data_IF_227653972602
#
_entry.id   IF_227653972602
#
_cell.length_a   1.000
_cell.length_b   1.000
_cell.length_c   1.000
_cell.angle_alpha   90.00
_cell.angle_beta   90.00
_cell.angle_gamma   90.00
#
_symmetry.space_group_name_H-M   'P 1'
#
loop_
_entity.id
_entity.type
_entity.pdbx_description
1 polymer ?
#
# COMPACT_ATOMS: atom_id res chain seq x y z
N UNK A 1 -12.51 -11.99 -7.28
CA UNK A 1 -10.61 -11.76 -6.78
C UNK A 1 -10.47 -12.17 -5.70
N UNK A 2 -9.07 -13.03 -4.89
CA UNK A 2 -9.05 -13.69 -4.08
C UNK A 2 -8.38 -12.34 -2.96
N UNK A 3 -8.78 -12.70 -1.65
CA UNK A 3 -8.19 -11.53 -0.80
C UNK A 3 -6.27 -11.79 -0.77
N UNK A 4 -6.17 -10.85 -0.83
CA UNK A 4 -4.46 -11.08 -0.68
C UNK A 4 -4.22 -11.58 1.06
N UNK A 5 -3.71 -12.66 1.36
CA UNK A 5 -3.40 -13.70 2.47
C UNK A 5 -2.43 -13.07 2.83
N UNK A 6 -1.51 -12.19 3.19
CA UNK A 6 -0.25 -12.03 3.74
C UNK A 6 0.46 -12.97 4.97
N UNK A 7 1.39 -13.41 4.77
CA UNK A 7 2.23 -14.10 5.69
C UNK A 7 3.89 -13.37 5.78
N UNK A 8 4.12 -12.50 6.73
CA UNK A 8 4.75 -12.60 7.24
C UNK A 8 5.81 -10.98 6.81
N UNK A 9 5.84 -10.19 7.62
CA UNK A 9 6.78 -9.14 8.56
C UNK A 9 6.61 -8.06 7.58
N UNK A 10 5.90 -7.09 8.17
CA UNK A 10 6.15 -5.91 8.86
C UNK A 10 5.34 -5.28 10.06
N UNK A 11 5.78 -5.14 11.12
CA UNK A 11 5.44 -4.44 12.80
C UNK A 11 4.06 -5.42 13.07
N UNK A 12 5.04 -6.33 13.51
CA UNK A 12 4.15 -7.58 15.11
C UNK A 12 2.42 -6.58 15.42
N UNK A 13 1.80 -7.37 14.45
CA UNK A 13 0.31 -8.04 15.11
C UNK A 13 0.54 -9.68 15.26
N UNK A 14 1.03 -10.23 15.83
CA UNK A 14 0.78 -11.54 16.31
C UNK A 14 -0.39 -12.44 15.67
N UNK A 15 -1.96 -11.04 16.04
CA UNK A 15 -3.18 -11.42 15.31
C UNK A 15 -3.25 -11.57 13.77
N UNK A 16 -2.01 -11.21 13.29
CA UNK A 16 -2.30 -11.20 11.90
C UNK A 16 -1.30 -12.42 10.95
N UNK A 17 -0.60 -12.46 11.87
CA UNK A 17 0.34 -13.70 11.17
C UNK A 17 -0.46 -15.00 11.87
N UNK A 18 -1.35 -15.07 13.11
CA UNK A 18 -2.14 -16.04 13.58
C UNK A 18 -3.63 -16.51 12.67
N UNK A 19 -3.28 -15.51 11.31
CA UNK A 19 -4.31 -15.46 10.16
C UNK A 19 -5.82 -15.11 11.26
N UNK A 20 -6.09 -14.25 12.13
CA UNK A 20 -7.19 -13.66 13.01
C UNK A 20 -7.79 -12.97 12.22
N UNK A 21 -6.65 -12.05 11.36
CA UNK A 21 -7.35 -10.98 10.25
C UNK A 21 -7.08 -10.82 9.30
N UNK A 22 -7.85 -10.85 8.32
CA UNK A 22 -8.04 -10.71 6.71
C UNK A 22 -7.36 -8.88 6.78
N UNK A 23 -6.99 -8.58 6.01
CA UNK A 23 -6.32 -7.47 5.70
C UNK A 23 -6.80 -7.47 3.82
N UNK A 24 -7.43 -5.89 4.06
CA UNK A 24 -7.79 -5.35 2.40
C UNK A 24 -7.29 -4.14 2.48
N UNK A 25 -6.22 -3.71 1.34
CA UNK A 25 -6.20 -2.81 1.06
C UNK A 25 -6.75 -1.73 0.10
N UNK A 26 -7.21 -0.82 -0.38
CA UNK A 26 -7.48 0.28 -0.95
C UNK A 26 -6.91 1.36 -1.29
N UNK A 27 -6.44 1.69 -2.40
CA UNK A 27 -5.33 3.22 -2.75
C UNK A 27 -5.96 4.17 -3.27
N UNK A 28 -6.09 4.69 -3.18
CA UNK A 28 -6.17 6.27 -4.15
C UNK A 28 -4.60 7.08 -4.56
N UNK A 29 -5.25 7.79 -5.39
CA UNK A 29 -3.94 8.66 -5.86
C UNK A 29 -4.60 10.42 -6.28
N UNK A 30 -5.46 10.44 -5.14
CA UNK A 30 -6.18 12.14 -5.31
C UNK A 30 -4.83 12.79 -5.34
N UNK A 31 -3.88 12.93 -4.71
CA UNK A 31 -2.76 13.99 -4.68
C UNK A 31 -2.50 14.36 -6.11
N UNK A 32 -2.10 13.13 -6.70
CA UNK A 32 -1.88 12.98 -7.79
C UNK A 32 -3.26 14.22 -8.67
N UNK A 33 -5.01 13.71 -8.97
CA UNK A 33 -5.43 15.07 -9.24
C UNK A 33 -4.97 16.69 -8.88
N UNK A 34 -4.76 16.04 -7.17
CA UNK A 34 -4.80 17.50 -6.78
C UNK A 34 -3.73 18.65 -7.03
N UNK A 35 -2.26 18.02 -7.28
CA UNK A 35 -1.34 18.73 -7.68
C UNK A 35 -1.24 18.50 -10.02
N UNK A 36 -1.93 17.86 -10.15
CA UNK A 36 -1.56 17.75 -12.00
C UNK A 36 0.06 16.84 -12.32
N UNK A 37 -0.14 16.08 -11.23
CA UNK A 37 0.90 14.41 -11.08
C UNK A 37 0.37 13.62 -11.33
N UNK A 38 1.42 12.43 -11.35
CA UNK A 38 1.16 11.11 -11.64
C UNK A 38 2.10 9.82 -10.98
N UNK A 39 2.67 10.43 -9.91
CA UNK A 39 3.32 9.51 -9.26
C UNK A 39 2.81 8.48 -8.37
N UNK A 40 1.71 9.22 -8.04
CA UNK A 40 0.88 7.80 -6.39
C UNK A 40 0.59 6.64 -7.51
N UNK A 41 -0.24 7.57 -9.02
CA UNK A 41 -0.80 6.20 -9.90
C UNK A 41 0.25 5.05 -10.19
N UNK A 42 1.18 5.73 -10.81
CA UNK A 42 2.18 4.94 -11.15
C UNK A 42 3.45 3.55 -10.13
N UNK A 43 2.94 4.62 -9.11
CA UNK A 43 3.40 3.80 -7.39
C UNK A 43 2.06 2.92 -7.44
N UNK A 44 1.30 3.01 -7.83
CA UNK A 44 -0.07 1.77 -7.44
C UNK A 44 0.50 0.93 -8.51
N UNK A 45 0.72 1.34 -9.97
CA UNK A 45 1.02 0.30 -10.85
C UNK A 45 1.95 -0.76 -10.73
N UNK A 46 3.15 -0.24 -10.41
CA UNK A 46 4.24 -1.20 -9.67
C UNK A 46 3.65 -2.16 -8.66
N UNK A 47 2.81 -1.48 -7.29
CA UNK A 47 2.22 -2.48 -6.76
C UNK A 47 1.65 -3.09 -6.94
N UNK A 48 1.10 -3.39 -8.43
CA UNK A 48 -0.06 -4.46 -9.27
C UNK A 48 0.76 -5.75 -9.60
N UNK A 49 2.59 -4.73 -10.18
CA UNK A 49 3.37 -5.60 -10.74
C UNK A 49 3.55 -6.11 -9.36
N UNK A 50 4.21 -5.79 -8.40
CA UNK A 50 4.74 -6.75 -7.35
C UNK A 50 3.95 -7.68 -6.67
N UNK A 51 2.49 -7.61 -6.74
CA UNK A 51 1.63 -8.10 -5.98
C UNK A 51 1.73 -9.24 -7.31
N UNK A 52 1.80 -9.53 -8.61
CA UNK A 52 1.93 -10.44 -9.38
C UNK A 52 2.73 -11.50 -9.06
N UNK A 53 3.99 -11.03 -8.76
CA UNK A 53 5.53 -11.78 -8.53
C UNK A 53 4.47 -12.66 -6.82
N UNK A 54 4.46 -11.73 -6.17
CA UNK A 54 4.38 -12.23 -4.80
C UNK A 54 3.10 -11.53 -4.02
N UNK A 55 2.27 -12.12 -2.85
CA UNK A 55 1.56 -10.89 -1.99
C UNK A 55 2.97 -10.64 -0.65
N UNK A 56 3.89 -11.48 -0.66
CA UNK A 56 5.30 -10.80 0.31
C UNK A 56 5.92 -9.56 -0.13
N UNK A 57 5.72 -10.10 -1.88
CA UNK A 57 6.81 -8.85 -2.42
C UNK A 57 5.97 -7.57 -2.54
N UNK A 58 4.68 -8.31 -2.56
CA UNK A 58 3.58 -6.65 -2.32
C UNK A 58 4.19 -6.28 -1.30
N UNK A 59 4.14 -6.58 -0.18
CA UNK A 59 4.21 -6.23 1.11
C UNK A 59 5.12 -5.32 1.62
N UNK A 60 6.26 -6.19 0.90
CA UNK A 60 7.96 -6.12 1.49
C UNK A 60 7.69 -4.38 0.24
N UNK A 61 7.53 -4.06 -1.06
CA UNK A 61 7.65 -2.94 -2.02
C UNK A 61 6.81 -1.86 -1.40
N UNK A 62 5.66 -2.28 -0.32
CA UNK A 62 4.65 -1.15 -0.09
C UNK A 62 5.23 -0.54 1.04
N UNK A 63 5.99 -1.22 2.08
CA UNK A 63 6.72 -1.13 2.90
C UNK A 63 7.87 0.11 2.64
N UNK A 64 8.52 -0.38 2.10
CA UNK A 64 9.65 0.21 1.13
C UNK A 64 9.54 1.57 0.05
N UNK A 65 7.96 1.54 -0.51
CA UNK A 65 7.94 3.08 -0.62
C UNK A 65 7.16 3.78 0.18
N UNK A 66 7.11 3.71 1.21
CA UNK A 66 6.59 4.19 2.01
C UNK A 66 7.80 4.62 3.28
N UNK A 67 8.84 3.68 3.34
CA UNK A 67 9.97 4.09 3.44
C UNK A 67 10.59 5.15 4.43
N UNK A 68 11.20 6.09 5.46
CA UNK A 68 11.70 7.55 5.22
C UNK A 68 12.79 7.25 4.37
N UNK A 69 13.24 6.77 3.82
CA UNK A 69 14.10 6.93 2.48
C UNK A 69 13.72 6.91 1.45
N UNK A 70 12.74 6.49 1.62
CA UNK A 70 12.33 5.93 -0.37
C UNK A 70 10.61 7.16 -0.76
N UNK A 71 10.23 7.73 0.47
CA UNK A 71 8.62 8.42 0.08
C UNK A 71 9.55 9.45 -0.40
N UNK A 72 8.66 10.25 -1.30
CA UNK A 72 9.20 11.47 -1.31
C UNK A 72 8.39 12.65 -0.85
N UNK A 73 9.01 13.80 -0.48
CA UNK A 73 8.01 14.79 -0.08
C UNK A 73 6.80 14.94 -1.42
N UNK A 74 5.78 15.38 -0.36
CA UNK A 74 4.45 16.11 -1.73
C UNK A 74 4.52 16.75 -2.71
N UNK A 75 6.25 17.76 -2.68
CA UNK A 75 6.01 18.65 -3.59
C UNK A 75 6.79 17.84 -4.81
N UNK A 76 7.39 16.44 -4.35
CA UNK A 76 8.53 16.07 -5.97
C UNK A 76 7.50 15.01 -6.01
N UNK A 77 7.33 15.02 -7.56
CA UNK A 77 6.89 13.52 -8.73
C UNK A 77 7.71 12.53 -8.74
N UNK A 78 8.37 11.94 -7.49
CA UNK A 78 9.49 11.12 -7.83
C UNK A 78 9.16 9.58 -8.19
N UNK A 79 7.82 9.36 -7.84
CA UNK A 79 7.58 8.05 -8.06
C UNK A 79 6.29 8.08 -9.59
N UNK A 80 6.87 9.07 -10.15
CA UNK A 80 6.77 9.57 -11.52
C UNK A 80 7.47 8.81 -12.51
N UNK A 81 9.07 8.49 -11.83
CA UNK A 81 9.79 7.96 -12.83
C UNK A 81 10.53 6.45 -12.54
N UNK A 82 9.80 5.62 -13.43
CA UNK A 82 10.24 4.14 -13.81
C UNK A 82 11.52 3.61 -13.40
N UNK A 83 12.59 4.79 -13.49
CA UNK A 83 13.49 4.14 -12.93
C UNK A 83 14.17 4.39 -11.75
N UNK A 84 13.53 4.88 -10.47
CA UNK A 84 12.99 5.39 -9.17
C UNK A 84 12.45 4.05 -8.97
N UNK A 85 11.23 3.73 -9.35
CA UNK A 85 10.68 2.72 -8.80
C UNK A 85 11.18 0.99 -8.81
N UNK A 86 11.98 1.12 -9.91
CA UNK A 86 12.75 -0.19 -10.21
C UNK A 86 13.90 0.06 -8.71
N UNK A 87 14.30 1.11 -8.39
CA UNK A 87 15.51 1.30 -7.61
C UNK A 87 15.13 1.02 -6.27
N UNK A 88 14.15 1.37 -6.01
CA UNK A 88 13.38 0.79 -4.68
C UNK A 88 13.39 -0.73 -4.65
N UNK A 89 12.62 -1.27 -6.30
CA UNK A 89 12.13 -2.83 -6.13
C UNK A 89 13.76 -3.28 -5.99
N UNK A 90 14.88 -2.76 -5.46
CA UNK A 90 15.96 -3.47 -5.84
C UNK A 90 16.23 -3.92 -4.04
N UNK A 91 15.30 -3.22 -3.32
CA UNK A 91 15.53 -3.69 -1.91
C UNK A 91 14.71 -4.80 -1.39
N UNK A 92 13.93 -5.32 -2.17
CA UNK A 92 13.08 -6.29 -2.26
C UNK A 92 13.36 -7.57 -2.95
N UNK A 93 13.85 -8.36 -2.18
CA UNK A 93 14.95 -9.91 -2.58
C UNK A 93 13.89 -10.21 -3.87
N UNK A 94 12.27 -10.75 -3.63
CA UNK A 94 11.87 -10.96 -4.96
C UNK A 94 11.68 -10.17 -5.99
N UNK A 95 11.87 -9.10 -6.42
CA UNK A 95 11.96 -8.21 -7.22
C UNK A 95 13.05 -7.55 -8.03
N UNK A 96 14.08 -7.40 -6.93
CA UNK A 96 15.63 -7.80 -7.40
C UNK A 96 15.96 -8.27 -8.82
N UNK A 97 16.32 -7.74 -9.80
CA UNK A 97 16.59 -8.38 -10.75
C UNK A 97 15.03 -9.59 -11.52
N UNK A 98 14.75 -9.16 -11.07
CA UNK A 98 12.84 -9.84 -12.00
C UNK A 98 12.30 -9.43 -13.07
N UNK A 99 13.08 -9.77 -13.85
CA UNK A 99 12.85 -9.12 -15.16
C UNK A 99 10.86 -9.05 -16.02
N UNK A 100 10.61 -10.19 -15.56
CA UNK A 100 9.17 -9.85 -15.53
C UNK A 100 8.34 -8.58 -14.25
N UNK A 101 8.91 -8.44 -13.67
CA UNK A 101 8.52 -7.29 -12.59
C UNK A 101 9.09 -5.98 -13.25
N UNK A 102 10.32 -5.96 -13.90
CA UNK A 102 10.79 -4.80 -14.62
C UNK A 102 9.82 -4.42 -15.91
N UNK A 103 9.61 -5.67 -16.63
CA UNK A 103 9.15 -5.33 -17.86
C UNK A 103 7.73 -4.49 -17.93
N UNK A 104 7.00 -5.42 -16.62
CA UNK A 104 5.70 -5.04 -16.36
C UNK A 104 5.59 -3.37 -15.73
N UNK A 105 6.66 -2.59 -14.63
CA UNK A 105 6.79 -1.48 -14.67
C UNK A 105 7.21 -0.45 -15.70
N UNK A 106 7.76 -0.84 -16.53
CA UNK A 106 8.20 -0.20 -17.92
C UNK A 106 7.22 -0.07 -18.72
N UNK A 107 6.34 -1.64 -19.18
CA UNK A 107 5.55 -0.80 -20.18
C UNK A 107 3.86 -1.06 -19.74
N UNK A 108 3.63 -0.64 -18.37
CA UNK A 108 2.07 -0.19 -17.71
C UNK A 108 1.34 -0.86 -17.45
N UNK A 109 1.76 -2.40 -17.21
CA UNK A 109 1.13 -3.62 -17.68
C UNK A 109 0.21 -3.75 -17.10
N UNK A 110 0.09 -3.06 -15.08
CA UNK A 110 -1.17 -2.73 -14.48
C UNK A 110 -2.00 -1.65 -14.38
N UNK A 111 -1.83 -0.60 -15.64
CA UNK A 111 -2.82 0.20 -15.71
C UNK A 111 -4.12 -0.03 -15.12
N UNK A 112 -4.75 -0.67 -16.18
CA UNK A 112 -6.02 -1.03 -15.51
C UNK A 112 -6.48 -1.94 -14.22
N UNK A 113 -5.30 -2.73 -13.43
CA UNK A 113 -5.42 -2.84 -12.17
C UNK A 113 -5.81 -1.60 -11.26
N UNK A 114 -4.53 -0.02 -11.89
CA UNK A 114 -4.39 0.51 -10.83
C UNK A 114 -5.47 1.75 -11.04
N UNK A 115 -6.45 1.64 -12.18
CA UNK A 115 -7.75 2.62 -12.37
C UNK A 115 -8.63 1.80 -11.77
N UNK A 116 -8.78 0.76 -11.22
CA UNK A 116 -9.72 0.16 -10.72
C UNK A 116 -9.95 -0.10 -9.55
N UNK A 117 -9.02 0.54 -9.00
CA UNK A 117 -8.06 0.25 -7.58
C UNK A 117 -8.97 1.89 -7.44
N UNK A 118 -8.36 2.64 -7.70
CA UNK A 118 -8.34 4.30 -7.81
C UNK A 118 -10.01 4.56 -8.18
N UNK A 119 -10.84 3.79 -8.71
CA UNK A 119 -12.42 4.04 -9.01
C UNK A 119 -12.94 3.66 -7.31
N UNK A 120 -12.87 1.91 -7.11
CA UNK A 120 -12.77 2.02 -5.76
C UNK A 120 -12.82 2.51 -4.57
N UNK A 121 -11.87 3.18 -4.40
CA UNK A 121 -11.18 3.78 -3.39
C UNK A 121 -12.46 5.40 -3.54
N UNK A 122 -12.38 6.27 -4.45
CA UNK A 122 -13.36 7.04 -4.75
C UNK A 122 -14.37 6.90 -4.32
N UNK A 123 -15.08 5.86 -4.72
CA UNK A 123 -16.30 5.51 -4.72
C UNK A 123 -16.66 4.80 -3.04
N UNK A 124 -16.06 4.87 -2.32
CA UNK A 124 -15.86 4.15 -0.82
C UNK A 124 -16.29 5.82 -0.04
N UNK A 125 -16.29 7.03 -0.60
CA UNK A 125 -16.08 8.42 -0.03
C UNK A 125 -15.32 8.61 1.01
N UNK A 126 -14.07 8.10 1.39
CA UNK A 126 -13.13 7.73 2.48
C UNK A 126 -12.87 9.44 2.19
N UNK A 127 -12.71 10.37 3.03
CA UNK A 127 -12.33 11.62 2.75
C UNK A 127 -10.57 12.06 2.75
N UNK A 128 -10.42 11.01 3.38
CA UNK A 128 -8.61 11.18 3.62
C UNK A 128 -7.75 9.55 3.89
N UNK A 129 -6.57 9.48 3.89
CA UNK A 129 -5.46 8.61 4.16
C UNK A 129 -4.01 9.11 4.96
N UNK A 130 -4.27 8.16 5.75
CA UNK A 130 -4.47 6.98 5.81
C UNK A 130 -5.73 6.70 7.12
N UNK A 131 -6.76 5.71 6.52
CA UNK A 131 -8.09 5.64 7.35
C UNK A 131 -7.90 3.70 7.55
N UNK A 132 -8.11 3.74 8.75
CA UNK A 132 -8.53 1.86 9.41
C UNK A 132 -9.47 1.83 9.00
N UNK A 133 -10.49 0.92 8.79
CA UNK A 133 -11.99 0.18 9.21
C UNK A 133 -10.99 -1.16 9.69
N UNK A 134 -12.18 -1.39 11.18
CA UNK A 134 -12.35 -2.94 11.53
C UNK A 134 -14.06 -3.24 11.06
N UNK A 135 -14.64 -4.41 10.58
CA UNK A 135 -15.77 -4.79 10.19
C UNK A 135 -16.72 -3.68 9.94
N UNK A 136 -16.28 -3.16 9.30
CA UNK A 136 -16.79 -1.78 8.44
C UNK A 136 -16.78 -0.50 9.36
N UNK A 137 -16.28 -0.14 10.77
CA UNK A 137 -16.18 0.73 11.51
C UNK A 137 -15.21 1.17 11.36
N UNK A 138 -14.72 2.48 11.60
CA UNK A 138 -13.46 3.30 11.43
C UNK A 138 -12.99 2.74 12.79
N UNK A 139 -12.00 2.91 12.54
CA UNK A 139 -10.34 2.64 13.55
C UNK A 139 -9.77 3.98 13.80
N UNK A 140 -9.35 4.80 15.19
CA UNK A 140 -9.14 6.00 15.42
C UNK A 140 -8.00 5.51 15.92
N UNK A 141 -6.86 6.28 16.05
CA UNK A 141 -5.64 6.21 16.75
C UNK A 141 -6.23 7.42 17.99
N UNK A 142 -4.89 7.32 18.84
CA UNK A 142 -4.63 8.09 19.85
C UNK A 142 -5.71 9.58 19.68
N UNK A 143 -4.78 10.05 18.85
CA UNK A 143 -5.18 11.24 18.64
C UNK A 143 -6.85 11.62 17.02
N UNK A 144 -7.15 10.42 17.56
CA UNK A 144 -8.62 10.61 16.65
C UNK A 144 -8.29 10.42 14.92
N UNK A 145 -7.52 10.44 14.53
CA UNK A 145 -7.27 9.93 13.12
C UNK A 145 -6.60 8.34 12.99
N UNK A 146 -6.46 7.86 11.99
CA UNK A 146 -6.08 6.47 12.13
C UNK A 146 -4.57 6.47 12.96
N UNK A 147 -4.58 5.13 13.20
CA UNK A 147 -3.09 5.07 13.98
C UNK A 147 -2.16 4.91 13.08
N UNK A 148 -1.28 5.78 13.96
CA UNK A 148 0.23 6.44 13.39
C UNK A 148 1.37 5.52 13.60
N UNK A 149 1.17 4.37 14.32
CA UNK A 149 2.61 4.03 14.77
C UNK A 149 2.06 2.45 15.28
N UNK A 150 2.97 1.33 14.99
CA UNK A 150 2.67 0.25 15.31
C UNK A 150 1.85 -0.38 16.65
N UNK A 151 2.56 0.32 17.52
CA UNK A 151 1.69 0.14 18.96
C UNK A 151 0.38 0.93 18.93
N UNK A 152 -0.06 1.92 18.41
CA UNK A 152 -1.26 2.59 18.36
C UNK A 152 -1.84 1.87 17.66
N UNK A 153 -1.84 1.20 16.66
CA UNK A 153 -2.61 0.21 15.36
C UNK A 153 -3.07 -0.90 16.61
N UNK A 154 -2.21 -1.68 17.19
CA UNK A 154 -2.10 -2.44 18.09
C UNK A 154 -4.02 -2.50 18.89
N UNK A 155 -3.23 -1.40 20.02
CA UNK A 155 -4.04 -0.90 20.49
C UNK A 155 -5.63 -0.29 20.00
N UNK A 156 -5.72 0.47 19.01
CA UNK A 156 -6.99 0.88 18.61
C UNK A 156 -7.38 -0.87 17.78
N UNK A 157 -7.04 -1.21 17.18
CA UNK A 157 -7.25 -2.75 17.00
C UNK A 157 -7.58 -3.32 17.91
N UNK A 158 -7.37 -4.03 19.25
CA UNK A 158 -7.60 -4.52 20.34
C UNK A 158 -9.16 -3.78 20.70
N UNK A 159 -8.64 -2.46 20.89
CA UNK A 159 -10.22 -1.66 20.92
C UNK A 159 -11.86 -2.62 20.68
N UNK A 160 -11.32 -1.82 19.36
CA UNK A 160 -12.42 -2.37 18.57
C UNK A 160 -13.05 -3.86 17.87
N UNK A 161 -11.88 -4.97 18.54
CA UNK A 161 -12.14 -6.10 18.66
C UNK A 161 -13.14 -6.60 19.58
N UNK A 162 -13.27 -6.22 20.27
CA UNK A 162 -13.35 -6.15 22.07
C UNK A 162 -13.15 -7.59 22.60
N UNK A 163 -13.39 -7.51 24.05
CA UNK A 163 -12.84 -8.58 24.91
C UNK A 163 -13.24 -10.38 24.12
#
# INVERSE_FOLDING_TARGET
>A
MRPVRAKRRVGSSKGYRDGRYRLSFNFGDFLDARFGRHGSHRALEALGAALNVSQDAFLEYHAELYSKENHPSEEKDRFNSTSYLLKIAEKVPALKGNAKFETAVKEDTFATWANRMVEKFNASKIAGAPTLKYNGQNVAGSSSTAPMTPQDFIQALNAASGP
#
